data_IF_408964693667
#
_entry.id   IF_408964693667
#
_cell.length_a   1.000
_cell.length_b   1.000
_cell.length_c   1.000
_cell.angle_alpha   90.00
_cell.angle_beta   90.00
_cell.angle_gamma   90.00
#
_symmetry.space_group_name_H-M   'P 1'
#
loop_
_entity.id
_entity.type
_entity.pdbx_description
1 polymer ?
#
# COMPACT_ATOMS: atom_id res chain seq x y z
N UNK A 1 19.16 27.06 -41.63
CA UNK A 1 17.57 27.38 -41.15
C UNK A 1 16.62 26.77 -42.52
N UNK A 2 16.03 25.59 -41.96
CA UNK A 2 14.63 24.71 -42.12
C UNK A 2 14.82 23.51 -41.34
N UNK A 3 14.18 23.42 -40.58
CA UNK A 3 13.04 22.72 -39.66
C UNK A 3 12.27 22.15 -40.43
N UNK A 4 12.19 21.21 -41.16
CA UNK A 4 10.97 20.50 -41.38
C UNK A 4 9.89 19.22 -40.69
N UNK A 5 8.93 20.53 -39.98
CA UNK A 5 7.85 19.56 -39.60
C UNK A 5 7.75 18.35 -39.63
N UNK A 6 6.99 17.88 -38.16
CA UNK A 6 6.74 16.90 -37.94
C UNK A 6 5.51 16.90 -37.27
N UNK A 7 3.99 16.32 -38.10
CA UNK A 7 2.48 16.76 -37.85
C UNK A 7 1.91 15.73 -39.05
N UNK A 8 1.03 14.32 -38.45
CA UNK A 8 -0.29 14.72 -37.39
C UNK A 8 -0.39 13.22 -36.95
N UNK A 9 -0.57 12.33 -35.77
CA UNK A 9 -1.38 11.69 -35.63
C UNK A 9 -2.39 10.71 -36.69
N UNK A 10 -2.48 9.48 -35.75
CA UNK A 10 -3.42 8.86 -36.18
C UNK A 10 -3.83 7.70 -35.11
N UNK A 11 -5.13 7.74 -34.36
CA UNK A 11 -5.89 6.92 -33.28
C UNK A 11 -5.79 6.02 -33.43
N UNK A 12 -5.39 5.22 -32.29
CA UNK A 12 -5.29 3.47 -31.84
C UNK A 12 -6.54 3.11 -31.74
N UNK A 13 -7.48 2.46 -32.95
CA UNK A 13 -8.44 1.97 -32.94
C UNK A 13 -8.89 1.12 -31.39
N UNK A 14 -9.88 1.24 -30.52
CA UNK A 14 -10.14 0.01 -29.68
C UNK A 14 -11.20 -0.95 -30.54
N UNK A 15 -10.63 -1.99 -30.74
CA UNK A 15 -11.67 -3.22 -31.50
C UNK A 15 -12.06 -4.37 -30.58
N UNK A 16 -13.17 -3.93 -30.14
CA UNK A 16 -13.59 -4.70 -29.30
C UNK A 16 -14.37 -6.14 -30.23
N UNK A 17 -13.86 -7.24 -29.96
CA UNK A 17 -14.05 -8.62 -30.48
C UNK A 17 -14.62 -9.33 -29.73
N UNK A 18 -16.05 -9.38 -29.52
CA UNK A 18 -16.75 -10.10 -28.83
C UNK A 18 -17.70 -10.89 -29.61
N UNK A 19 -16.96 -12.20 -30.31
CA UNK A 19 -17.84 -13.03 -30.81
C UNK A 19 -18.11 -13.84 -30.23
N UNK A 20 -19.08 -13.86 -30.04
CA UNK A 20 -20.56 -14.47 -28.95
C UNK A 20 -20.93 -15.88 -29.81
N UNK A 21 -20.54 -17.11 -30.38
CA UNK A 21 -20.85 -18.24 -31.00
C UNK A 21 -22.00 -18.70 -30.23
N UNK A 22 -23.16 -18.75 -30.38
CA UNK A 22 -23.96 -19.32 -29.63
C UNK A 22 -24.74 -20.38 -30.93
N UNK A 23 -24.02 -21.49 -30.81
CA UNK A 23 -24.22 -23.13 -31.22
C UNK A 23 -24.68 -24.11 -30.50
N UNK A 24 -25.77 -24.13 -30.45
CA UNK A 24 -26.44 -25.08 -29.28
C UNK A 24 -25.54 -26.37 -29.02
N UNK A 25 -25.69 -26.84 -27.28
CA UNK A 25 -25.55 -27.97 -26.77
C UNK A 25 -26.75 -27.57 -26.10
N UNK A 26 -27.52 -29.14 -25.84
CA UNK A 26 -28.63 -29.02 -25.57
C UNK A 26 -28.26 -29.44 -23.67
N UNK A 27 -29.43 -29.82 -22.75
CA UNK A 27 -28.69 -30.34 -22.01
C UNK A 27 -28.15 -30.00 -21.14
N UNK A 28 -27.86 -29.25 -20.06
CA UNK A 28 -27.16 -29.35 -18.64
C UNK A 28 -28.42 -28.88 -17.42
N UNK A 29 -28.53 -30.07 -17.23
CA UNK A 29 -29.60 -31.03 -15.86
C UNK A 29 -29.07 -29.67 -14.66
N UNK A 30 -30.14 -29.24 -14.08
CA UNK A 30 -30.13 -28.34 -12.78
C UNK A 30 -28.92 -28.44 -12.02
N UNK A 31 -28.42 -27.64 -12.26
CA UNK A 31 -27.43 -27.03 -11.00
C UNK A 31 -27.91 -25.99 -10.20
N UNK A 32 -28.58 -26.40 -8.80
CA UNK A 32 -29.12 -25.66 -8.09
C UNK A 32 -29.05 -23.80 -7.96
N UNK A 33 -29.92 -23.37 -7.51
CA UNK A 33 -30.05 -21.67 -7.22
C UNK A 33 -28.82 -21.75 -5.58
N UNK A 34 -27.61 -21.94 -6.14
CA UNK A 34 -27.34 -21.18 -4.67
C UNK A 34 -26.83 -19.96 -5.35
N UNK A 35 -27.74 -18.95 -4.27
CA UNK A 35 -27.79 -17.46 -4.24
C UNK A 35 -26.64 -17.44 -3.38
N UNK A 36 -25.67 -16.50 -4.17
CA UNK A 36 -24.46 -15.95 -3.39
C UNK A 36 -24.94 -15.85 -2.05
N UNK A 37 -23.80 -16.82 -1.23
CA UNK A 37 -24.11 -16.61 0.49
C UNK A 37 -23.77 -15.23 0.70
N UNK A 38 -24.72 -14.26 1.14
CA UNK A 38 -24.70 -12.91 1.96
C UNK A 38 -23.73 -13.15 2.05
N UNK A 39 -22.51 -12.66 1.85
CA UNK A 39 -21.18 -12.35 2.04
C UNK A 39 -21.34 -11.26 3.32
N UNK A 40 -21.50 -11.26 4.75
CA UNK A 40 -21.39 -10.79 5.91
C UNK A 40 -19.81 -9.95 5.79
N UNK A 41 -19.98 -9.45 5.35
CA UNK A 41 -19.02 -8.06 5.16
C UNK A 41 -19.07 -7.48 6.56
N UNK A 42 -17.52 -7.59 7.51
CA UNK A 42 -17.70 -6.90 8.79
C UNK A 42 -18.02 -5.20 8.53
N UNK A 43 -18.90 -4.68 9.98
CA UNK A 43 -18.92 -3.76 9.02
C UNK A 43 -18.01 -2.51 9.55
N UNK A 44 -17.53 -1.59 9.31
CA UNK A 44 -16.58 -0.66 9.16
C UNK A 44 -15.87 -0.35 10.45
N UNK A 45 -16.59 -0.42 11.15
CA UNK A 45 -16.29 -0.54 12.84
C UNK A 45 -15.44 -1.42 13.52
N UNK A 46 -15.96 -2.72 12.45
CA UNK A 46 -14.54 -4.04 12.90
C UNK A 46 -13.40 -4.16 12.11
N UNK A 47 -13.18 -3.34 11.09
CA UNK A 47 -11.94 -3.59 10.00
C UNK A 47 -10.87 -2.99 10.75
N UNK A 48 -10.05 -4.27 11.24
CA UNK A 48 -8.55 -4.32 12.10
C UNK A 48 -7.43 -3.93 11.19
N UNK A 49 -6.83 -2.87 11.83
CA UNK A 49 -5.85 -2.85 10.91
C UNK A 49 -4.68 -3.76 10.93
N UNK A 50 -3.93 -4.24 9.86
CA UNK A 50 -3.60 -5.53 10.06
C UNK A 50 -2.06 -5.68 10.60
N UNK A 51 -1.26 -6.05 11.06
CA UNK A 51 0.43 -6.04 11.41
C UNK A 51 1.08 -6.33 10.51
N UNK A 52 1.78 -5.29 10.03
CA UNK A 52 3.04 -5.95 9.30
C UNK A 52 4.16 -5.18 9.93
N UNK A 53 5.22 -6.21 9.65
CA UNK A 53 6.59 -5.61 9.63
C UNK A 53 8.10 -6.13 8.59
N UNK A 54 8.14 -5.09 8.89
CA UNK A 54 10.07 -5.10 8.02
C UNK A 54 10.89 -5.18 8.57
N UNK A 55 12.05 -5.96 8.51
CA UNK A 55 13.28 -6.39 8.67
C UNK A 55 14.34 -5.61 7.77
N UNK A 56 15.40 -5.19 7.68
CA UNK A 56 16.03 -4.46 6.89
C UNK A 56 17.44 -3.45 7.14
N UNK A 57 18.66 -3.05 6.62
CA UNK A 57 19.49 -1.85 6.53
C UNK A 57 19.49 -1.27 5.35
N UNK A 58 20.24 -0.01 6.00
CA UNK A 58 20.32 1.24 5.37
C UNK A 58 18.59 2.11 5.29
N UNK A 59 18.96 2.29 4.16
CA UNK A 59 17.48 3.82 3.88
C UNK A 59 16.43 2.91 2.59
N UNK A 60 15.14 2.77 3.08
CA UNK A 60 13.60 2.35 2.41
C UNK A 60 13.20 3.16 2.64
N UNK A 61 12.38 3.49 0.98
CA UNK A 61 11.04 3.79 1.33
C UNK A 61 10.04 3.03 1.12
N UNK A 62 8.89 2.46 1.91
CA UNK A 62 8.32 1.15 2.26
C UNK A 62 6.71 2.16 2.23
N UNK A 63 6.13 1.55 0.71
CA UNK A 63 4.57 1.76 1.04
C UNK A 63 3.82 0.53 1.31
N UNK A 64 2.86 1.13 2.40
CA UNK A 64 1.96 0.75 2.87
C UNK A 64 0.66 1.35 3.08
N UNK A 65 -0.54 0.31 3.11
CA UNK A 65 -1.38 0.75 3.19
C UNK A 65 -2.29 1.06 4.69
N UNK A 66 -2.43 2.19 5.09
CA UNK A 66 -2.66 2.46 6.27
C UNK A 66 -4.42 2.54 6.14
N UNK A 67 -5.49 2.26 7.34
CA UNK A 67 -6.72 2.45 7.67
C UNK A 67 -6.95 3.99 8.27
N UNK A 68 -8.17 4.94 7.66
CA UNK A 68 -8.29 5.46 8.25
C UNK A 68 -8.27 5.65 9.87
N UNK A 69 -8.28 5.76 10.48
CA UNK A 69 -8.19 5.94 12.47
C UNK A 69 -6.74 5.73 13.16
N UNK A 70 -6.69 4.62 14.04
CA UNK A 70 -5.45 5.05 14.95
C UNK A 70 -4.32 3.87 14.81
N UNK A 71 -3.15 3.94 14.17
CA UNK A 71 -2.04 3.18 14.12
C UNK A 71 -1.11 3.57 14.60
N UNK A 72 -0.12 2.73 15.45
CA UNK A 72 0.67 2.56 16.05
C UNK A 72 1.97 1.61 15.10
N UNK A 73 3.08 2.15 15.22
CA UNK A 73 4.35 2.11 14.57
C UNK A 73 4.98 2.05 15.94
N UNK A 74 6.35 0.79 15.83
CA UNK A 74 7.08 0.62 16.70
C UNK A 74 8.34 -0.15 16.16
N UNK A 75 8.88 0.21 16.56
CA UNK A 75 10.40 -0.30 16.08
C UNK A 75 11.72 -0.67 16.63
N UNK A 76 12.21 -1.62 16.40
CA UNK A 76 13.72 -1.74 17.45
C UNK A 76 14.89 -1.96 16.01
N UNK A 77 15.95 -0.63 16.45
CA UNK A 77 17.03 -0.72 16.11
C UNK A 77 18.25 -1.17 16.50
N UNK A 78 19.30 -2.00 15.82
CA UNK A 78 20.14 -2.78 16.20
C UNK A 78 21.59 -1.69 16.09
N UNK A 79 21.69 -1.08 15.35
CA UNK A 79 22.66 -0.46 15.12
C UNK A 79 23.45 0.67 15.99
N UNK A 80 24.92 0.90 15.60
CA UNK A 80 25.63 1.54 16.39
C UNK A 80 25.53 3.25 16.03
N UNK A 81 25.11 3.34 15.00
CA UNK A 81 24.95 4.53 14.11
C UNK A 81 23.66 5.49 14.50
N UNK A 82 22.96 5.91 13.11
CA UNK A 82 22.08 6.39 13.19
C UNK A 82 20.50 6.39 13.28
N UNK A 83 19.05 6.41 13.52
CA UNK A 83 18.25 5.80 12.96
C UNK A 83 17.15 7.07 12.72
N UNK A 84 16.33 6.94 11.96
CA UNK A 84 15.58 7.87 11.99
C UNK A 84 14.08 7.41 10.96
N UNK A 85 12.75 7.71 11.11
CA UNK A 85 11.50 7.13 10.64
C UNK A 85 10.65 8.10 10.59
N UNK A 86 10.02 8.75 9.39
CA UNK A 86 9.11 9.31 8.98
C UNK A 86 8.47 8.51 7.92
N UNK A 87 7.25 9.36 8.50
CA UNK A 87 5.48 8.98 7.66
C UNK A 87 5.32 10.43 6.44
N UNK A 88 4.93 9.54 5.26
CA UNK A 88 4.31 10.61 4.36
C UNK A 88 3.12 10.17 3.86
N UNK A 89 2.30 11.37 3.30
CA UNK A 89 0.96 10.94 1.99
C UNK A 89 1.40 10.45 0.98
N UNK A 90 0.81 10.40 0.12
CA UNK A 90 0.95 10.03 -1.56
C UNK A 90 1.30 10.89 -1.92
N UNK A 91 1.35 12.58 -1.69
CA UNK A 91 2.29 13.89 -2.42
C UNK A 91 3.34 14.08 -1.57
N UNK A 92 3.55 13.00 -0.86
CA UNK A 92 4.84 13.07 -0.01
C UNK A 92 4.98 14.36 1.24
N UNK A 93 4.02 15.26 1.44
CA UNK A 93 3.69 15.55 2.39
C UNK A 93 4.29 14.82 3.93
N UNK A 94 5.31 15.23 4.77
CA UNK A 94 5.43 14.62 5.81
C UNK A 94 4.33 14.52 6.59
N UNK A 95 3.82 13.65 7.34
CA UNK A 95 2.86 13.64 8.44
C UNK A 95 3.41 13.29 9.79
N UNK A 96 4.08 12.48 10.23
CA UNK A 96 4.45 11.83 11.17
C UNK A 96 6.09 11.89 11.72
N UNK A 97 7.24 12.18 12.02
CA UNK A 97 7.96 11.78 12.64
C UNK A 97 8.30 11.07 13.30
N UNK A 98 8.76 9.57 13.60
CA UNK A 98 8.28 8.17 13.89
C UNK A 98 9.45 8.14 15.27
N UNK A 99 11.03 8.37 14.15
CA UNK A 99 12.16 8.63 14.64
C UNK A 99 13.10 9.57 14.04
N UNK A 100 13.88 10.49 15.30
CA UNK A 100 14.61 11.63 14.76
C UNK A 100 15.94 11.44 15.41
N UNK A 101 16.81 10.61 14.42
CA UNK A 101 18.53 10.85 14.81
C UNK A 101 18.40 9.95 16.33
N UNK A 102 18.58 9.25 15.99
CA UNK A 102 18.46 7.85 17.30
C UNK A 102 19.48 7.54 17.02
N UNK A 103 20.53 7.52 18.27
CA UNK A 103 22.04 7.22 18.84
C UNK A 103 21.83 5.55 18.91
N UNK A 104 22.33 4.99 18.30
CA UNK A 104 22.64 3.55 18.63
C UNK A 104 21.33 2.34 18.97
N UNK A 105 21.19 1.36 19.87
CA UNK A 105 20.08 0.47 19.54
C UNK A 105 19.35 1.16 20.31
N UNK A 106 18.10 1.16 19.93
CA UNK A 106 17.03 1.57 20.84
C UNK A 106 15.53 1.26 19.75
N UNK A 107 14.34 1.07 21.43
CA UNK A 107 12.98 0.71 20.36
C UNK A 107 12.40 1.55 21.02
N UNK A 108 11.30 1.68 20.51
CA UNK A 108 10.00 2.32 20.67
C UNK A 108 8.67 2.24 20.32
N UNK A 109 7.70 3.04 20.25
CA UNK A 109 6.50 2.74 19.81
C UNK A 109 5.86 4.52 19.38
N UNK A 110 5.05 5.20 18.61
CA UNK A 110 4.64 5.85 18.31
C UNK A 110 3.15 5.42 17.64
N UNK A 111 2.20 6.46 18.40
CA UNK A 111 0.68 6.20 17.42
C UNK A 111 0.25 7.51 16.71
N UNK A 112 -0.19 7.24 15.94
CA UNK A 112 -0.72 8.50 14.40
C UNK A 112 -2.19 7.81 14.65
N UNK A 113 -2.68 8.93 14.34
CA UNK A 113 -4.71 8.92 13.54
C UNK A 113 -4.53 9.50 11.85
N UNK A 114 -4.69 7.93 11.27
CA UNK A 114 -4.43 8.12 9.93
C UNK A 114 -5.82 9.13 9.28
N UNK A 115 -5.67 9.60 8.79
CA UNK A 115 -6.70 11.12 8.10
C UNK A 115 -7.57 10.13 7.29
N UNK A 116 -7.57 9.23 6.46
CA UNK A 116 -8.13 8.66 5.82
C UNK A 116 -7.30 7.04 5.01
N UNK A 117 -8.18 5.97 4.85
CA UNK A 117 -7.49 4.91 4.09
C UNK A 117 -6.59 5.13 2.88
N UNK A 118 -5.17 4.84 2.89
CA UNK A 118 -5.26 5.61 1.57
C UNK A 118 -3.50 4.72 1.98
N UNK A 119 -2.95 4.82 0.52
CA UNK A 119 -1.30 4.11 0.44
C UNK A 119 -0.15 5.44 1.04
N UNK A 120 0.39 5.02 1.42
CA UNK A 120 1.54 5.87 2.53
C UNK A 120 2.74 5.50 2.18
N UNK A 121 3.66 6.40 2.43
CA UNK A 121 5.30 6.22 2.67
C UNK A 121 6.10 6.27 3.55
N UNK A 122 6.16 5.23 4.45
CA UNK A 122 6.91 4.98 5.64
C UNK A 122 8.66 5.17 5.02
N UNK A 123 9.42 6.02 5.20
CA UNK A 123 10.58 6.39 4.77
C UNK A 123 11.34 6.02 6.35
N UNK A 124 12.58 4.77 6.34
CA UNK A 124 13.22 4.31 7.32
C UNK A 124 14.83 4.37 6.95
N UNK A 125 15.30 5.17 7.87
CA UNK A 125 17.11 4.98 7.32
C UNK A 125 17.84 4.53 8.82
N UNK A 126 18.60 3.72 8.53
CA UNK A 126 19.43 3.03 9.80
C UNK A 126 21.17 3.13 9.42
N UNK A 127 21.98 2.71 10.32
CA UNK A 127 23.25 2.53 10.00
C UNK A 127 23.45 1.45 11.06
N UNK A 128 22.72 -0.01 10.42
CA UNK A 128 22.56 -0.86 11.31
C UNK A 128 21.38 -1.53 10.53
N UNK A 129 21.24 -2.48 11.29
CA UNK A 129 19.96 -3.76 11.19
C UNK A 129 19.03 -2.71 12.13
N UNK A 130 17.40 -2.59 11.18
CA UNK A 130 16.47 -2.00 12.01
C UNK A 130 15.01 -2.93 11.46
N UNK A 131 14.08 -3.33 12.42
CA UNK A 131 12.98 -3.74 12.49
C UNK A 131 11.82 -2.89 12.65
N UNK A 132 10.55 -2.66 11.67
CA UNK A 132 9.69 -1.64 12.28
C UNK A 132 8.41 -2.40 11.67
N UNK A 133 7.44 -2.10 12.78
CA UNK A 133 6.03 -2.85 12.49
C UNK A 133 4.97 -1.38 12.84
N UNK A 134 4.09 -1.80 12.15
CA UNK A 134 2.78 -0.88 12.28
C UNK A 134 1.17 -1.42 12.07
N UNK A 135 0.32 -1.43 13.30
CA UNK A 135 -0.90 -2.10 13.47
C UNK A 135 -1.74 -1.51 14.15
#
# INVERSE_FOLDING_TARGET
MKLSKILISLKIIFVFNLLISFAGCDEISKIGQDSPEDVDYPSRDEIVQYRMSYTNTGTKDLVIDLMEGKVTFAYDYRGTGYFNAELFDGDRNKLLTIANNVQGPARNTVSYNVPSTAGYVLRVSGEGEWRIEHR
#
